data_IF_257991966246
#
_entry.id   IF_257991966246
#
_cell.length_a   1.000
_cell.length_b   1.000
_cell.length_c   1.000
_cell.angle_alpha   90.00
_cell.angle_beta   90.00
_cell.angle_gamma   90.00
#
_symmetry.space_group_name_H-M   'P 1'
#
loop_
_entity.id
_entity.type
_entity.pdbx_description
1 polymer ?
#
# COMPACT_ATOMS: atom_id res chain seq x y z
N UNK A 1 -88.36 0.59 -13.22
CA UNK A 1 -88.25 2.26 -13.46
C UNK A 1 -87.18 2.55 -14.07
N UNK A 2 -86.92 3.50 -14.82
CA UNK A 2 -85.68 3.52 -15.77
C UNK A 2 -84.13 3.86 -15.60
N UNK A 3 -83.58 3.24 -16.78
CA UNK A 3 -82.04 4.21 -16.81
C UNK A 3 -82.70 4.99 -18.11
N UNK A 4 -81.49 6.00 -18.97
CA UNK A 4 -80.14 5.91 -18.86
C UNK A 4 -79.81 7.47 -19.16
N UNK A 5 -78.67 7.66 -19.33
CA UNK A 5 -77.68 8.86 -19.82
C UNK A 5 -76.14 9.29 -19.61
N UNK A 6 -75.17 8.63 -19.67
CA UNK A 6 -74.51 8.95 -21.13
C UNK A 6 -73.74 11.11 -21.04
N UNK A 7 -72.54 10.61 -21.21
CA UNK A 7 -71.35 11.45 -22.06
C UNK A 7 -70.67 11.96 -20.74
N UNK A 8 -69.37 11.40 -21.36
CA UNK A 8 -68.38 11.60 -22.24
C UNK A 8 -67.42 12.76 -21.98
N UNK A 9 -65.86 12.79 -21.82
CA UNK A 9 -64.98 13.03 -22.44
C UNK A 9 -63.69 13.11 -21.44
N UNK A 10 -62.61 12.54 -21.53
CA UNK A 10 -61.21 13.04 -22.70
C UNK A 10 -60.19 13.31 -21.80
N UNK A 11 -59.04 12.60 -22.56
CA UNK A 11 -57.51 13.09 -21.73
C UNK A 11 -56.76 12.13 -21.02
N UNK A 12 -56.09 11.11 -21.12
CA UNK A 12 -54.74 11.06 -21.65
C UNK A 12 -53.52 11.38 -20.83
N UNK A 13 -52.40 11.10 -20.23
CA UNK A 13 -51.85 10.94 -20.26
C UNK A 13 -50.55 9.55 -20.06
N UNK A 14 -49.62 9.12 -20.38
CA UNK A 14 -48.60 8.33 -20.04
C UNK A 14 -47.61 8.53 -19.31
N UNK A 15 -47.01 7.56 -18.05
CA UNK A 15 -46.17 7.22 -18.03
C UNK A 15 -46.30 5.33 -17.76
N UNK A 16 -45.64 4.87 -17.88
CA UNK A 16 -44.80 3.65 -18.13
C UNK A 16 -43.89 3.49 -16.69
N UNK A 17 -44.24 3.30 -15.77
CA UNK A 17 -43.05 3.00 -14.68
C UNK A 17 -43.00 1.73 -14.47
N UNK A 18 -42.25 0.91 -15.28
CA UNK A 18 -41.53 -0.22 -15.37
C UNK A 18 -40.39 -0.61 -13.69
N UNK A 19 -41.26 -1.05 -12.96
CA UNK A 19 -40.75 -1.54 -11.78
C UNK A 19 -40.05 -3.03 -12.32
N UNK A 20 -38.90 -2.33 -12.68
CA UNK A 20 -37.46 -3.30 -12.65
C UNK A 20 -36.91 -3.36 -11.02
N UNK A 21 -37.47 -4.49 -10.47
CA UNK A 21 -36.72 -5.04 -9.61
C UNK A 21 -35.38 -5.69 -9.81
N UNK A 22 -33.92 -4.79 -9.92
CA UNK A 22 -33.23 -5.38 -9.87
C UNK A 22 -32.69 -5.67 -8.42
N UNK A 23 -32.46 -6.96 -8.16
CA UNK A 23 -32.20 -7.84 -7.43
C UNK A 23 -30.39 -8.16 -7.73
N UNK A 24 -29.78 -7.14 -7.47
CA UNK A 24 -28.31 -6.95 -7.04
C UNK A 24 -28.45 -7.96 -5.91
N UNK A 25 -27.68 -9.62 -6.88
CA UNK A 25 -27.23 -10.64 -5.95
C UNK A 25 -25.82 -10.47 -5.58
N UNK A 26 -25.52 -9.46 -4.31
CA UNK A 26 -23.78 -9.26 -3.86
C UNK A 26 -23.40 -10.70 -3.61
N UNK A 27 -22.80 -11.04 -4.97
CA UNK A 27 -21.83 -11.98 -4.75
C UNK A 27 -20.30 -11.48 -3.96
N UNK A 28 -19.97 -11.52 -2.81
CA UNK A 28 -19.05 -10.80 -2.43
C UNK A 28 -17.92 -11.40 -2.20
N UNK A 29 -17.14 -11.83 -3.10
CA UNK A 29 -15.94 -12.32 -3.76
C UNK A 29 -15.06 -12.20 -4.48
N UNK A 30 -14.42 -10.32 -4.56
CA UNK A 30 -13.62 -10.27 -5.35
C UNK A 30 -13.19 -8.92 -4.37
N UNK A 31 -12.09 -8.49 -4.86
CA UNK A 31 -11.17 -7.36 -4.77
C UNK A 31 -11.32 -6.15 -5.00
N UNK A 32 -12.46 -5.59 -4.03
CA UNK A 32 -13.51 -4.38 -4.12
C UNK A 32 -12.31 -3.28 -4.25
N UNK A 33 -11.94 -2.25 -5.21
CA UNK A 33 -11.49 -0.77 -4.93
C UNK A 33 -11.59 -0.07 -4.35
N UNK A 34 -11.08 -0.14 -3.11
CA UNK A 34 -11.26 0.48 -1.92
C UNK A 34 -11.43 2.64 -1.93
N UNK A 35 -12.19 3.26 -1.65
CA UNK A 35 -11.18 4.32 -1.29
C UNK A 35 -10.23 4.23 -0.91
N UNK A 36 -9.21 5.01 -1.53
CA UNK A 36 -7.96 5.08 -1.12
C UNK A 36 -7.67 4.64 0.45
N UNK A 37 -7.28 2.73 0.61
CA UNK A 37 -6.93 2.30 1.60
C UNK A 37 -5.91 3.07 2.83
N UNK A 38 -4.87 4.02 2.00
CA UNK A 38 -3.88 4.57 2.86
C UNK A 38 -4.53 6.20 2.13
N UNK A 39 -4.70 6.59 3.25
CA UNK A 39 -4.72 8.14 3.44
C UNK A 39 -3.36 8.96 3.57
N UNK A 40 -3.16 9.67 3.08
CA UNK A 40 -2.09 10.67 3.05
C UNK A 40 -2.66 11.96 4.31
N UNK A 41 -1.96 12.27 5.17
CA UNK A 41 -1.89 13.76 5.91
C UNK A 41 -2.01 14.96 5.06
N UNK A 42 -2.84 15.93 4.60
CA UNK A 42 -2.75 17.20 3.61
C UNK A 42 -1.27 18.05 3.56
N UNK A 43 -1.09 18.15 5.20
CA UNK A 43 -0.08 18.64 5.09
C UNK A 43 1.65 17.66 4.89
N UNK A 44 1.88 17.09 5.59
CA UNK A 44 3.06 16.04 4.94
C UNK A 44 2.97 15.58 4.28
N UNK A 45 2.02 15.26 3.69
CA UNK A 45 1.70 14.18 2.44
C UNK A 45 2.25 12.94 2.95
N UNK A 46 2.43 12.29 3.92
CA UNK A 46 2.60 10.96 4.96
C UNK A 46 1.42 10.48 4.87
N UNK A 47 1.58 8.68 4.90
CA UNK A 47 0.75 8.17 5.19
C UNK A 47 0.46 8.32 7.00
N UNK A 48 -0.93 7.96 7.16
CA UNK A 48 -1.07 7.67 8.91
C UNK A 48 -2.13 6.93 8.95
N UNK A 49 -2.35 6.36 10.42
CA UNK A 49 -2.84 5.53 10.70
C UNK A 49 -3.42 5.74 12.00
N UNK A 50 -5.16 5.45 12.00
CA UNK A 50 -5.71 6.12 13.32
C UNK A 50 -6.28 4.80 13.87
N UNK A 51 -6.06 4.51 14.88
CA UNK A 51 -6.79 3.69 16.17
C UNK A 51 -5.70 2.49 16.16
N UNK A 52 -6.56 1.27 16.79
CA UNK A 52 -6.05 0.13 16.51
C UNK A 52 -6.21 -1.00 15.82
N UNK A 53 -6.05 -2.12 14.89
CA UNK A 53 -6.53 -3.41 14.16
C UNK A 53 -7.07 -4.01 14.91
N UNK A 54 -8.20 -4.77 14.65
CA UNK A 54 -8.99 -5.84 15.53
C UNK A 54 -8.49 -6.50 14.95
N UNK A 55 -8.76 -8.01 15.75
CA UNK A 55 -8.13 -9.07 15.66
C UNK A 55 -7.95 -10.10 14.08
N UNK A 56 -9.46 -10.06 13.52
CA UNK A 56 -9.45 -10.67 11.94
C UNK A 56 -8.65 -9.97 10.87
N UNK A 57 -8.48 -8.33 11.34
CA UNK A 57 -8.17 -7.17 10.24
C UNK A 57 -6.28 -7.97 10.79
N UNK A 58 -5.50 -7.78 11.54
CA UNK A 58 -4.41 -8.75 12.14
C UNK A 58 -4.31 -9.48 11.47
N UNK A 59 -4.66 -11.05 11.86
CA UNK A 59 -5.20 -12.37 11.24
C UNK A 59 -4.43 -11.90 9.81
N UNK A 60 -5.21 -11.78 8.84
CA UNK A 60 -5.44 -11.72 7.54
C UNK A 60 -3.89 -10.54 6.80
N UNK A 61 -3.48 -9.34 8.02
CA UNK A 61 -2.29 -9.13 7.51
C UNK A 61 -0.91 -9.55 7.82
N UNK A 62 -0.97 -10.74 8.61
CA UNK A 62 0.28 -11.46 9.07
C UNK A 62 0.06 -12.78 7.98
N UNK A 63 -0.75 -13.12 7.58
CA UNK A 63 -1.10 -14.21 6.38
C UNK A 63 -0.69 -13.44 5.35
N UNK A 64 -1.48 -12.19 5.12
CA UNK A 64 -0.76 -11.85 3.49
C UNK A 64 0.67 -11.72 3.72
N UNK A 65 1.35 -11.40 4.62
CA UNK A 65 2.11 -11.10 4.88
C UNK A 65 3.46 -12.02 4.94
N UNK A 66 3.08 -12.87 4.97
CA UNK A 66 3.45 -14.89 5.01
C UNK A 66 3.94 -14.91 3.25
N UNK A 67 2.60 -14.17 2.56
CA UNK A 67 2.50 -14.74 1.35
C UNK A 67 3.27 -13.80 0.32
N UNK A 68 4.06 -12.17 1.14
CA UNK A 68 4.73 -11.24 0.70
C UNK A 68 6.16 -11.50 0.57
N UNK A 69 6.68 -12.32 1.82
CA UNK A 69 7.91 -13.35 2.31
C UNK A 69 7.92 -14.59 1.54
N UNK A 70 7.58 -15.31 0.74
CA UNK A 70 7.01 -15.91 -0.15
C UNK A 70 7.62 -15.45 -1.99
N UNK A 71 6.82 -14.49 -1.83
CA UNK A 71 7.03 -14.32 -3.45
C UNK A 71 7.85 -12.79 -3.35
N UNK A 72 8.77 -12.38 -3.01
CA UNK A 72 9.45 -11.27 -2.76
C UNK A 72 9.77 -10.08 -3.72
N UNK A 73 9.68 -11.06 -4.93
CA UNK A 73 10.21 -11.02 -6.43
C UNK A 73 8.61 -10.27 -7.41
N UNK A 74 7.77 -10.91 -6.65
CA UNK A 74 6.15 -9.97 -7.18
C UNK A 74 5.36 -9.33 -6.14
N UNK A 75 5.81 -9.57 -4.71
CA UNK A 75 5.26 -8.71 -3.90
C UNK A 75 5.74 -7.37 -3.38
N UNK A 76 5.43 -6.35 -3.41
CA UNK A 76 6.56 -5.39 -2.71
C UNK A 76 6.07 -5.36 -1.12
N UNK A 77 4.75 -5.54 -0.56
CA UNK A 77 4.59 -5.29 0.95
C UNK A 77 3.18 -5.48 1.10
N UNK A 78 2.54 -5.37 2.05
CA UNK A 78 1.32 -5.22 2.69
C UNK A 78 1.18 -4.16 3.99
N UNK A 79 0.11 -3.15 3.77
CA UNK A 79 -0.20 -2.38 4.67
C UNK A 79 -1.44 -2.73 5.14
N UNK A 80 -2.01 -2.14 6.57
CA UNK A 80 -3.16 -1.82 6.73
C UNK A 80 -3.76 -0.60 6.36
N UNK A 81 -4.99 -0.54 6.01
CA UNK A 81 -5.61 0.98 5.79
C UNK A 81 -5.68 1.90 7.11
N UNK A 82 -5.57 2.95 6.55
CA UNK A 82 -5.14 4.41 7.81
C UNK A 82 -6.14 4.01 8.42
N UNK A 83 -7.33 3.57 9.07
CA UNK A 83 -8.46 3.38 10.12
C UNK A 83 -8.43 1.66 10.58
N UNK A 84 -7.56 0.90 10.09
CA UNK A 84 -7.41 -0.30 10.18
C UNK A 84 -8.48 -0.82 10.07
N UNK A 85 -9.35 -0.69 8.72
CA UNK A 85 -10.91 -1.57 8.27
C UNK A 85 -10.55 -2.84 7.24
N UNK A 86 -9.30 -2.64 7.05
CA UNK A 86 -8.90 -3.52 5.92
C UNK A 86 -7.09 -3.20 5.68
N UNK A 87 -6.94 -4.59 4.60
CA UNK A 87 -5.77 -4.81 4.28
C UNK A 87 -5.52 -4.47 3.08
N UNK A 88 -4.31 -3.46 2.56
CA UNK A 88 -3.77 -3.83 1.29
C UNK A 88 -2.71 -4.40 0.40
N UNK A 89 -2.51 -4.86 -0.10
CA UNK A 89 -1.55 -5.64 -0.90
C UNK A 89 -0.90 -4.86 -1.92
N UNK A 90 0.87 -4.99 -2.13
CA UNK A 90 1.32 -4.05 -2.93
C UNK A 90 2.21 -4.81 -4.00
N UNK A 91 1.76 -5.16 -5.36
CA UNK A 91 2.15 -6.44 -5.73
C UNK A 91 2.17 -5.52 -7.33
N UNK A 92 3.87 -6.14 -7.98
CA UNK A 92 3.97 -5.45 -8.99
C UNK A 92 3.31 -5.89 -10.04
N UNK A 93 3.80 -5.17 -11.24
CA UNK A 93 2.73 -5.31 -12.75
C UNK A 93 3.20 -6.92 -13.13
N UNK A 94 4.01 -7.20 -12.88
CA UNK A 94 5.09 -8.84 -13.06
C UNK A 94 4.64 -9.76 -12.48
N UNK A 95 3.16 -9.52 -10.87
CA UNK A 95 2.68 -10.46 -10.54
C UNK A 95 1.94 -11.29 -10.81
N UNK A 96 2.39 -12.78 -10.74
CA UNK A 96 1.84 -13.93 -11.45
C UNK A 96 0.22 -14.06 -11.51
N UNK A 97 -0.28 -15.03 -12.11
CA UNK A 97 -1.84 -15.29 -11.51
C UNK A 97 -1.98 -15.95 -10.53
N UNK A 98 -1.10 -17.14 -10.38
CA UNK A 98 -0.70 -17.75 -9.48
C UNK A 98 -0.96 -17.06 -7.92
N UNK A 99 0.05 -15.80 -7.31
CA UNK A 99 0.18 -15.11 -6.69
C UNK A 99 -1.06 -14.14 -6.43
N UNK A 100 -1.64 -13.75 -7.56
CA UNK A 100 -2.74 -13.08 -6.98
C UNK A 100 -4.06 -14.03 -6.38
N UNK A 101 -4.23 -14.89 -7.48
CA UNK A 101 -5.04 -16.41 -7.03
C UNK A 101 -4.93 -16.95 -5.64
N UNK A 102 -3.71 -17.11 -4.74
CA UNK A 102 -3.49 -16.98 -3.17
C UNK A 102 -3.53 -16.18 -2.94
N UNK A 103 -3.85 -14.78 -2.74
CA UNK A 103 -3.89 -12.94 -2.51
C UNK A 103 -5.62 -13.44 -1.85
N UNK A 104 -6.04 -13.51 -3.06
CA UNK A 104 -7.46 -13.44 -3.18
C UNK A 104 -8.33 -14.78 -2.10
N UNK A 105 -7.47 -15.94 -2.59
CA UNK A 105 -7.29 -17.53 -1.39
C UNK A 105 -7.95 -16.71 0.21
N UNK A 106 -6.32 -16.47 0.32
CA UNK A 106 -6.62 -15.91 1.60
C UNK A 106 -7.21 -14.63 2.42
N UNK A 107 -7.28 -13.79 1.51
CA UNK A 107 -8.41 -12.69 1.64
C UNK A 107 -9.91 -13.30 1.80
N UNK A 108 -9.79 -14.46 1.08
CA UNK A 108 -11.24 -15.24 1.24
C UNK A 108 -11.71 -16.16 2.65
N UNK A 109 -10.57 -16.16 3.29
CA UNK A 109 -10.64 -16.98 4.86
C UNK A 109 -11.33 -16.06 6.14
N UNK A 110 -11.07 -14.92 5.57
CA UNK A 110 -11.84 -13.59 6.18
C UNK A 110 -12.84 -13.28 5.82
N UNK A 111 -14.25 -13.73 5.79
CA UNK A 111 -15.31 -12.71 5.39
C UNK A 111 -15.71 -11.30 6.20
N UNK A 112 -15.46 -10.79 5.47
CA UNK A 112 -16.17 -9.54 6.25
C UNK A 112 -14.94 -8.13 6.52
N UNK A 113 -13.25 -9.28 6.13
CA UNK A 113 -12.64 -7.64 6.41
C UNK A 113 -12.36 -7.46 4.64
N UNK A 114 -12.31 -6.26 4.61
CA UNK A 114 -12.17 -5.60 3.02
C UNK A 114 -10.25 -6.35 3.07
N UNK A 115 -10.05 -6.58 2.03
CA UNK A 115 -8.36 -6.36 1.47
C UNK A 115 -8.50 -6.05 0.19
N UNK A 116 -7.34 -5.12 -0.76
CA UNK A 116 -7.52 -4.77 -1.58
C UNK A 116 -6.22 -5.32 -1.95
N UNK A 117 -5.71 -5.28 -4.04
CA UNK A 117 -4.40 -5.09 -4.57
C UNK A 117 -4.07 -4.20 -5.29
N UNK A 118 -3.39 -3.48 -4.76
CA UNK A 118 -2.72 -2.66 -5.60
C UNK A 118 -1.48 -2.70 -6.00
N UNK A 119 -1.70 -2.50 -8.12
CA UNK A 119 -0.50 -3.03 -8.85
C UNK A 119 0.39 -1.95 -9.28
N UNK A 120 1.63 -2.04 -9.58
CA UNK A 120 2.39 -1.14 -9.91
C UNK A 120 3.92 -0.93 -9.23
N UNK A 121 4.69 -0.46 -9.46
CA UNK A 121 6.20 0.11 -9.05
C UNK A 121 7.26 -1.61 -8.80
N UNK A 122 8.16 -1.24 -7.89
CA UNK A 122 9.16 -2.46 -8.01
C UNK A 122 8.82 -3.74 -6.87
N UNK A 123 9.18 -4.54 -6.50
CA UNK A 123 9.37 -5.89 -6.12
C UNK A 123 10.30 -5.30 -4.85
N UNK A 124 9.84 -6.05 -3.93
CA UNK A 124 10.92 -5.56 -2.80
C UNK A 124 12.47 -6.03 -2.81
N UNK A 125 12.16 -7.20 -3.67
CA UNK A 125 13.88 -7.59 -3.95
C UNK A 125 14.89 -6.63 -4.93
N UNK A 126 13.66 -6.09 -6.01
CA UNK A 126 14.62 -4.64 -6.10
C UNK A 126 14.40 -3.74 -5.24
N UNK A 127 13.87 -2.72 -4.34
CA UNK A 127 13.89 -2.40 -3.41
C UNK A 127 15.01 -2.77 -2.62
N UNK A 128 14.92 -3.86 -1.88
CA UNK A 128 16.01 -3.86 -0.98
C UNK A 128 17.70 -3.96 -1.59
N UNK A 129 17.38 -4.76 -3.49
CA UNK A 129 18.61 -4.28 -3.67
C UNK A 129 19.22 -2.73 -3.73
N UNK A 130 18.30 -2.02 -4.38
CA UNK A 130 18.34 -0.68 -4.71
C UNK A 130 18.86 -0.29 -3.47
N UNK A 131 18.35 -0.31 -2.18
CA UNK A 131 18.97 0.39 -0.56
C UNK A 131 20.45 -0.19 -0.41
N UNK A 132 20.50 -1.18 -0.85
CA UNK A 132 22.10 -2.17 -0.69
C UNK A 132 22.83 -1.04 -1.11
N UNK A 133 22.91 -1.43 -2.63
CA UNK A 133 23.62 -0.09 -3.48
C UNK A 133 23.68 1.80 -2.95
N UNK A 134 22.62 1.63 -2.55
CA UNK A 134 22.61 3.42 -1.70
C UNK A 134 23.21 3.25 -0.46
N UNK A 135 23.23 2.34 0.38
CA UNK A 135 24.24 2.07 1.58
C UNK A 135 25.75 1.95 1.26
N UNK A 136 26.13 1.79 0.50
CA UNK A 136 27.74 1.35 -0.24
C UNK A 136 28.02 3.03 -0.81
N UNK A 137 26.82 3.84 -1.52
CA UNK A 137 27.47 5.02 -2.24
C UNK A 137 26.88 6.22 -2.09
N UNK A 138 25.80 6.20 -1.51
CA UNK A 138 25.11 7.71 -1.52
C UNK A 138 24.46 7.91 0.19
N UNK A 139 24.20 6.98 1.03
CA UNK A 139 23.75 7.03 2.24
C UNK A 139 24.31 7.57 3.53
N UNK A 140 25.73 7.34 3.37
CA UNK A 140 26.99 8.04 3.72
C UNK A 140 27.02 9.59 3.96
N UNK A 141 26.71 10.57 3.31
CA UNK A 141 26.19 11.71 3.13
C UNK A 141 25.37 12.54 4.85
N UNK A 142 26.64 13.47 5.15
CA UNK A 142 26.26 14.15 6.27
C UNK A 142 24.58 14.39 5.91
N UNK A 143 23.70 14.84 7.25
CA UNK A 143 22.04 15.21 7.02
C UNK A 143 21.22 13.99 6.57
N UNK A 144 21.63 12.73 5.91
CA UNK A 144 20.32 11.62 5.96
C UNK A 144 20.10 10.94 7.33
N UNK A 145 18.86 11.24 7.61
CA UNK A 145 18.26 10.85 8.83
C UNK A 145 17.52 9.22 8.83
N UNK A 146 16.93 9.00 7.79
CA UNK A 146 16.37 7.83 7.76
C UNK A 146 16.47 7.69 6.30
N UNK A 147 16.33 5.82 5.71
CA UNK A 147 16.30 5.51 4.47
C UNK A 147 14.97 4.53 4.78
N UNK A 148 14.44 4.22 3.55
CA UNK A 148 13.36 2.81 3.70
C UNK A 148 12.87 2.26 2.38
N UNK A 149 12.53 1.39 2.12
CA UNK A 149 11.37 0.77 1.05
C UNK A 149 9.91 1.91 1.26
N UNK A 150 9.52 2.48 0.43
CA UNK A 150 7.68 3.14 0.21
C UNK A 150 7.24 2.40 -0.32
N UNK A 151 6.36 1.41 0.69
CA UNK A 151 5.40 0.16 -0.13
C UNK A 151 4.14 0.79 -0.78
N UNK A 152 3.97 2.08 -0.58
CA UNK A 152 2.54 3.13 -1.49
C UNK A 152 3.29 3.33 -2.50
N UNK A 153 4.29 4.21 -2.88
CA UNK A 153 5.10 4.54 -3.85
C UNK A 153 5.62 3.49 -4.93
N UNK A 154 5.95 2.25 -4.27
CA UNK A 154 7.39 1.86 -4.89
C UNK A 154 8.42 2.33 -5.48
N UNK A 155 8.71 2.90 -4.48
CA UNK A 155 10.16 3.60 -4.42
C UNK A 155 10.75 3.66 -2.90
N UNK A 156 11.69 4.90 -3.27
CA UNK A 156 12.74 5.06 -1.65
C UNK A 156 12.03 5.89 -1.04
N UNK A 157 11.80 5.98 -0.29
CA UNK A 157 11.82 7.72 0.85
C UNK A 157 13.48 7.63 1.74
N UNK A 158 13.65 8.80 1.62
CA UNK A 158 15.20 9.51 2.37
C UNK A 158 14.30 10.38 3.13
N UNK A 159 15.10 10.35 4.31
CA UNK A 159 14.48 11.84 5.24
C UNK A 159 15.78 12.54 5.36
N UNK A 160 16.03 13.92 5.09
CA UNK A 160 17.28 14.40 5.23
C UNK A 160 17.28 15.77 5.96
N UNK A 161 18.07 16.22 6.60
CA UNK A 161 17.84 17.64 6.79
C UNK A 161 18.52 18.84 5.85
N UNK A 162 17.46 19.65 5.54
CA UNK A 162 17.77 20.62 4.60
C UNK A 162 18.99 21.96 4.63
N UNK A 163 19.74 22.05 6.09
CA UNK A 163 20.04 23.15 7.28
C UNK A 163 21.73 22.25 6.78
N UNK A 164 21.55 20.87 6.74
CA UNK A 164 22.95 20.25 6.56
C UNK A 164 23.44 19.82 4.83
N UNK A 165 22.39 19.56 3.96
CA UNK A 165 22.42 19.14 2.54
C UNK A 165 21.57 19.33 1.61
N UNK A 166 22.34 19.43 0.76
CA UNK A 166 21.68 20.40 -0.75
C UNK A 166 20.61 18.96 -0.90
N UNK A 167 19.02 19.41 -1.23
CA UNK A 167 17.99 18.14 -1.69
C UNK A 167 18.40 17.91 -3.16
N UNK A 168 18.64 19.04 -3.87
CA UNK A 168 19.09 18.50 -5.63
C UNK A 168 20.62 17.75 -5.73
N UNK A 169 21.26 18.37 -4.96
CA UNK A 169 22.53 17.97 -5.16
C UNK A 169 22.54 16.42 -4.53
N UNK A 170 21.95 16.14 -3.53
CA UNK A 170 21.68 14.85 -2.90
C UNK A 170 21.27 13.84 -4.04
N UNK A 171 19.79 14.18 -4.44
CA UNK A 171 18.99 13.62 -5.18
C UNK A 171 19.37 13.14 -6.50
N UNK A 172 20.56 14.00 -7.29
CA UNK A 172 21.46 14.08 -8.45
C UNK A 172 22.62 12.66 -7.64
N UNK A 173 22.99 12.55 -6.74
CA UNK A 173 23.78 11.84 -6.28
C UNK A 173 23.65 10.25 -6.24
N UNK A 174 22.27 10.47 -5.58
CA UNK A 174 21.51 9.28 -5.24
C UNK A 174 21.24 8.34 -6.50
N UNK A 175 20.49 9.40 -7.25
CA UNK A 175 20.19 8.84 -9.28
C UNK A 175 21.03 8.42 -9.48
N UNK A 176 22.76 9.11 -9.75
CA UNK A 176 23.44 8.75 -10.30
C UNK A 176 24.41 7.15 -9.64
N UNK A 177 23.71 6.83 -8.69
CA UNK A 177 24.62 5.93 -7.85
C UNK A 177 23.48 4.44 -8.44
N UNK A 178 22.22 5.18 -8.34
CA UNK A 178 21.07 3.98 -8.82
C UNK A 178 20.53 3.49 -10.27
N UNK A 179 21.73 4.41 -11.18
CA UNK A 179 21.96 4.22 -12.34
C UNK A 179 22.36 3.11 -12.98
N UNK A 180 22.80 2.05 -11.95
CA UNK A 180 24.19 1.21 -11.80
C UNK A 180 23.19 0.10 -11.74
N UNK A 181 22.26 0.04 -11.28
CA UNK A 181 21.32 -1.49 -11.04
C UNK A 181 20.27 -1.33 -12.14
N UNK A 182 20.23 -0.59 -12.82
CA UNK A 182 19.75 -0.96 -14.22
C UNK A 182 17.91 -0.76 -14.56
N UNK A 183 17.23 -0.25 -13.14
CA UNK A 183 15.99 -0.65 -12.80
C UNK A 183 16.05 1.19 -12.37
N UNK A 184 14.89 1.74 -12.90
CA UNK A 184 14.80 3.27 -12.42
C UNK A 184 14.03 2.81 -10.91
N UNK A 185 14.64 3.58 -9.98
CA UNK A 185 13.97 3.42 -8.70
C UNK A 185 13.74 5.07 -8.33
N UNK A 186 12.10 5.23 -8.00
CA UNK A 186 11.81 6.34 -7.80
C UNK A 186 12.16 6.97 -6.26
N UNK A 187 12.79 8.00 -6.10
CA UNK A 187 13.27 8.52 -4.77
C UNK A 187 12.41 9.81 -4.77
N UNK A 188 11.68 9.72 -3.48
CA UNK A 188 11.52 10.82 -2.17
C UNK A 188 11.90 11.48 -1.32
N UNK A 189 12.53 12.41 -1.47
CA UNK A 189 13.51 13.37 -0.25
C UNK A 189 12.62 14.05 0.51
N UNK A 190 12.42 13.30 1.89
CA UNK A 190 11.44 13.86 2.61
C UNK A 190 12.16 15.02 3.85
N UNK A 191 12.46 16.28 3.52
CA UNK A 191 12.88 17.70 4.42
C UNK A 191 12.58 17.21 5.92
N UNK A 192 13.35 16.90 6.93
CA UNK A 192 13.17 16.83 7.88
C UNK A 192 14.16 17.55 8.95
N UNK A 193 13.94 18.59 9.43
CA UNK A 193 14.69 19.41 10.35
C UNK A 193 15.06 18.75 11.42
N UNK A 194 16.11 18.93 12.06
CA UNK A 194 16.87 18.76 13.49
C UNK A 194 17.46 16.83 13.52
N UNK A 195 17.40 16.23 12.20
CA UNK A 195 17.82 14.82 12.17
C UNK A 195 19.13 14.85 12.74
N UNK A 196 19.54 14.73 13.86
CA UNK A 196 20.75 14.31 14.54
C UNK A 196 21.56 12.91 13.31
N UNK A 197 22.75 13.48 12.99
CA UNK A 197 23.79 12.33 12.23
C UNK A 197 23.32 10.28 13.45
N UNK A 198 22.86 9.68 11.93
CA UNK A 198 22.82 8.20 12.97
C UNK A 198 24.21 7.85 13.07
N UNK A 199 24.18 7.13 14.57
CA UNK A 199 24.54 6.67 15.10
C UNK A 199 24.45 5.34 14.79
N UNK A 200 24.65 4.77 13.65
CA UNK A 200 23.84 3.21 13.13
C UNK A 200 24.71 2.57 14.77
N UNK A 201 23.24 2.20 15.66
CA UNK A 201 23.67 1.00 16.70
C UNK A 201 23.91 -0.50 15.91
N UNK A 202 24.79 -0.78 15.40
CA UNK A 202 25.01 -2.14 15.56
C UNK A 202 24.75 -2.89 16.30
N UNK A 203 23.60 -3.14 16.84
CA UNK A 203 23.58 -4.17 18.14
C UNK A 203 23.82 -5.53 17.64
N UNK A 204 24.35 -5.96 17.18
CA UNK A 204 25.36 -7.62 17.84
C UNK A 204 25.03 -7.81 18.67
N UNK A 205 23.78 -8.24 19.37
CA UNK A 205 23.40 -9.33 20.38
C UNK A 205 24.64 -10.51 20.32
N UNK A 206 26.06 -10.51 20.80
CA UNK A 206 26.51 -11.93 21.20
C UNK A 206 26.19 -12.61 21.75
N UNK A 207 25.03 -12.97 22.02
CA UNK A 207 24.59 -14.63 22.73
C UNK A 207 26.31 -15.19 23.38
N UNK A 208 26.63 -14.73 24.83
CA UNK A 208 27.59 -15.33 25.27
C UNK A 208 26.87 -16.71 25.73
N UNK A 209 26.85 -17.97 25.05
CA UNK A 209 26.61 -19.22 25.55
C UNK A 209 27.35 -19.39 26.57
N UNK A 210 26.99 -19.68 28.12
CA UNK A 210 27.30 -20.58 29.05
C UNK A 210 26.87 -22.03 29.21
N UNK A 211 28.09 -22.54 28.82
CA UNK A 211 27.78 -24.06 29.03
C UNK A 211 27.72 -24.66 30.53
N UNK A 212 26.70 -25.11 30.97
CA UNK A 212 26.68 -25.45 32.24
C UNK A 212 27.28 -26.87 32.36
N UNK A 213 28.35 -27.19 33.33
CA UNK A 213 28.34 -28.03 33.33
C UNK A 213 28.36 -28.34 34.85
#
# INVERSE_FOLDING_TARGET
MFAPLRFALVAALAAAGGLTSASSTQNGSALDVLPACIQSDPTTQQPYWVGEPEAQVSRLGLELQDLADQHPDEIRGVSYCTHYEGVVVFVTDRASDETKAALAEAAGRYPGVPASIEQGGLSLTELTSALATLSSNGLQLPGIGWYGPNLVTGGIDIGADPNLVNLDQLRQTLTASLSQIGVEVPLNLIPEAGVATNSVSTGVEQGAGTNAD
#
